data_IF_438876815832
#
_entry.id   IF_438876815832
#
_cell.length_a   1.000
_cell.length_b   1.000
_cell.length_c   1.000
_cell.angle_alpha   90.00
_cell.angle_beta   90.00
_cell.angle_gamma   90.00
#
_symmetry.space_group_name_H-M   'P 1'
#
loop_
_entity.id
_entity.type
_entity.pdbx_description
1 polymer ?
#
# COMPACT_ATOMS: atom_id res chain seq x y z
N UNK A 1 67.88 14.98 -12.66
CA UNK A 1 67.30 13.67 -12.52
C UNK A 1 66.05 13.83 -11.40
N UNK A 2 64.92 15.23 -11.28
CA UNK A 2 64.43 15.75 -10.35
C UNK A 2 63.38 15.03 -9.75
N UNK A 3 63.10 14.80 -8.55
CA UNK A 3 61.53 14.07 -7.84
C UNK A 3 60.95 15.60 -7.67
N UNK A 4 59.56 15.27 -7.86
CA UNK A 4 58.11 16.51 -7.98
C UNK A 4 57.96 15.89 -6.65
N UNK A 5 57.14 16.76 -6.09
CA UNK A 5 56.38 17.63 -5.17
C UNK A 5 54.49 16.61 -5.14
N UNK A 6 53.91 16.17 -4.14
CA UNK A 6 52.73 16.92 -3.55
C UNK A 6 51.88 16.39 -2.33
N UNK A 7 51.41 16.71 -2.23
CA UNK A 7 51.23 16.64 -0.57
C UNK A 7 49.06 16.13 -1.10
N UNK A 8 48.26 15.98 0.03
CA UNK A 8 47.04 15.85 0.49
C UNK A 8 46.68 15.37 2.11
N UNK A 9 46.05 15.75 2.60
CA UNK A 9 45.08 16.44 4.19
C UNK A 9 44.21 15.60 3.45
N UNK A 10 42.99 15.42 4.50
CA UNK A 10 43.11 15.21 6.39
C UNK A 10 41.63 15.18 6.85
N UNK A 11 41.21 14.43 7.47
CA UNK A 11 39.72 13.88 8.37
C UNK A 11 38.99 15.17 8.71
N UNK A 12 37.79 15.53 8.22
CA UNK A 12 36.61 15.98 8.42
C UNK A 12 35.57 15.60 9.05
N UNK A 13 35.59 15.89 10.20
CA UNK A 13 34.28 15.76 11.09
C UNK A 13 33.63 16.89 10.65
N UNK A 14 31.99 16.82 10.86
CA UNK A 14 30.74 17.58 11.07
C UNK A 14 29.98 17.37 12.21
N UNK A 15 30.29 18.09 12.96
CA UNK A 15 28.88 18.69 13.98
C UNK A 15 28.83 19.76 12.96
N UNK A 16 27.08 19.53 13.22
CA UNK A 16 26.58 21.34 12.66
C UNK A 16 25.29 21.47 14.13
N UNK A 17 25.60 22.65 14.54
CA UNK A 17 24.90 23.40 15.70
C UNK A 17 23.51 23.53 15.31
N UNK A 18 22.36 23.66 16.37
CA UNK A 18 20.93 24.60 16.06
C UNK A 18 21.51 25.61 16.94
N UNK A 19 20.72 26.80 15.59
CA UNK A 19 20.79 28.27 16.11
C UNK A 19 19.45 28.69 16.20
N UNK A 20 18.67 28.83 16.89
CA UNK A 20 17.12 29.33 17.37
C UNK A 20 17.50 30.66 17.01
N UNK A 21 16.68 31.00 16.16
CA UNK A 21 16.55 32.57 15.98
C UNK A 21 14.81 33.19 16.16
N UNK A 22 14.98 33.59 17.33
CA UNK A 22 13.65 34.37 18.23
C UNK A 22 13.20 35.81 17.12
N UNK A 23 12.08 36.02 16.77
CA UNK A 23 11.65 37.37 15.76
C UNK A 23 10.26 37.81 16.69
N UNK A 24 10.59 38.68 17.23
CA UNK A 24 9.39 39.70 18.06
C UNK A 24 8.22 39.58 17.27
N UNK A 25 6.64 39.83 17.51
CA UNK A 25 5.16 39.79 17.26
C UNK A 25 5.26 41.31 16.97
N UNK A 26 4.47 42.16 15.92
CA UNK A 26 4.27 43.18 15.63
C UNK A 26 2.52 42.95 15.48
N UNK A 27 1.64 44.06 16.09
CA UNK A 27 0.27 44.13 15.87
C UNK A 27 0.06 44.78 14.47
N UNK A 28 -0.83 44.03 12.94
CA UNK A 28 -1.24 44.90 12.38
C UNK A 28 -3.02 44.80 12.59
N UNK A 29 -3.51 46.49 12.24
CA UNK A 29 -4.83 46.17 12.55
C UNK A 29 -5.23 45.57 11.36
N UNK A 30 -6.60 45.11 11.13
CA UNK A 30 -7.42 44.86 10.15
C UNK A 30 -8.51 46.17 9.26
N UNK A 31 -8.65 45.82 7.93
CA UNK A 31 -9.77 46.40 7.22
C UNK A 31 -9.73 45.31 6.12
N UNK A 32 -10.99 45.26 5.61
CA UNK A 32 -11.27 44.27 4.55
C UNK A 32 -12.60 45.11 3.67
N UNK A 33 -12.47 45.31 2.30
CA UNK A 33 -13.65 45.65 1.86
C UNK A 33 -13.77 44.62 0.92
N UNK A 34 -15.52 44.60 1.40
CA UNK A 34 -16.57 43.48 0.55
C UNK A 34 -17.19 43.23 -1.12
N UNK A 35 -17.22 42.02 -0.93
CA UNK A 35 -18.13 42.03 -2.22
C UNK A 35 -17.24 41.73 -3.91
N UNK A 36 -17.00 39.92 -3.45
CA UNK A 36 -16.77 39.65 -4.97
C UNK A 36 -17.59 37.96 -4.73
N UNK A 37 -18.64 37.76 -5.66
CA UNK A 37 -18.57 36.45 -5.89
C UNK A 37 -18.37 35.76 -6.24
N UNK A 38 -17.77 34.35 -5.51
CA UNK A 38 -17.26 33.04 -6.09
C UNK A 38 -18.49 32.21 -5.63
N UNK A 39 -18.62 31.22 -6.81
CA UNK A 39 -19.61 30.37 -6.41
C UNK A 39 -18.70 29.45 -5.44
N UNK A 40 -19.19 28.49 -4.76
CA UNK A 40 -18.92 28.04 -3.48
C UNK A 40 -18.85 26.51 -4.32
N UNK A 41 -18.37 25.69 -4.51
CA UNK A 41 -18.43 24.71 -4.60
C UNK A 41 -18.54 23.75 -3.15
N UNK A 42 -19.54 23.35 -2.86
CA UNK A 42 -19.66 22.70 -1.46
C UNK A 42 -19.03 21.15 -1.63
N UNK A 43 -18.08 21.43 -1.08
CA UNK A 43 -17.13 20.13 -0.97
C UNK A 43 -18.37 20.00 0.20
N UNK A 44 -19.31 18.95 -0.26
CA UNK A 44 -20.01 17.98 0.44
C UNK A 44 -18.79 16.71 1.51
N UNK A 45 -18.04 17.64 2.64
CA UNK A 45 -17.53 16.75 3.66
C UNK A 45 -18.51 15.82 4.32
N UNK A 46 -18.92 14.63 3.77
CA UNK A 46 -19.10 13.86 4.19
C UNK A 46 -18.36 12.95 5.31
N UNK A 47 -18.46 13.84 6.72
CA UNK A 47 -17.84 13.37 7.84
C UNK A 47 -18.05 11.96 7.88
N UNK A 48 -17.52 10.98 7.18
CA UNK A 48 -17.43 9.30 7.80
C UNK A 48 -16.31 9.17 8.65
N UNK A 49 -17.28 9.15 9.93
CA UNK A 49 -16.87 8.47 11.21
C UNK A 49 -16.24 7.20 10.47
N UNK A 50 -15.09 7.28 9.80
CA UNK A 50 -14.51 5.46 9.53
C UNK A 50 -14.63 4.91 10.72
N UNK A 51 -15.24 3.82 11.68
CA UNK A 51 -14.95 3.07 12.76
C UNK A 51 -13.57 2.59 12.17
N UNK A 52 -12.57 3.06 13.32
CA UNK A 52 -11.42 1.82 13.44
C UNK A 52 -12.00 0.29 13.08
N UNK A 53 -11.85 -0.45 12.12
CA UNK A 53 -12.22 -2.06 12.12
C UNK A 53 -11.90 -2.46 13.38
N UNK A 54 -12.40 -2.51 14.79
CA UNK A 54 -11.80 -3.26 15.88
C UNK A 54 -11.50 -4.77 15.68
N UNK A 55 -10.80 -4.43 15.43
CA UNK A 55 -10.10 -6.44 14.87
C UNK A 55 -10.25 -6.68 16.26
N UNK A 56 -10.80 -8.36 16.02
CA UNK A 56 -10.88 -9.12 17.48
C UNK A 56 -9.29 -8.73 17.99
N UNK A 57 -9.05 -9.00 19.31
CA UNK A 57 -7.86 -9.23 20.08
C UNK A 57 -7.07 -10.55 19.72
N UNK A 58 -8.01 -11.82 19.58
CA UNK A 58 -7.53 -12.87 19.19
C UNK A 58 -6.23 -12.98 17.51
N UNK A 59 -6.85 -11.82 16.75
CA UNK A 59 -6.72 -11.97 14.95
C UNK A 59 -4.98 -11.32 15.54
N UNK A 60 -4.98 -10.31 16.39
CA UNK A 60 -3.29 -9.97 16.90
C UNK A 60 -2.92 -10.85 17.24
N UNK A 61 -3.01 -11.46 18.25
CA UNK A 61 -1.87 -12.79 18.52
C UNK A 61 -1.98 -13.65 17.71
N UNK A 62 -2.47 -13.84 16.72
CA UNK A 62 -2.42 -15.39 15.26
C UNK A 62 -1.58 -14.52 14.26
N UNK A 63 -2.04 -13.44 13.74
CA UNK A 63 -0.75 -12.55 13.37
C UNK A 63 1.14 -12.52 13.91
N UNK A 64 0.77 -12.60 15.40
CA UNK A 64 2.05 -12.64 15.54
C UNK A 64 2.43 -13.58 15.74
N UNK A 65 2.30 -14.85 15.83
CA UNK A 65 2.39 -16.45 15.88
C UNK A 65 2.99 -16.85 15.20
N UNK A 66 2.68 -16.44 13.87
CA UNK A 66 2.89 -17.38 12.30
C UNK A 66 4.21 -16.90 12.39
N UNK A 67 5.11 -18.50 12.23
CA UNK A 67 6.53 -18.34 11.97
C UNK A 67 6.99 -17.83 10.84
N UNK A 68 8.32 -17.73 10.78
CA UNK A 68 9.50 -17.65 9.59
C UNK A 68 9.42 -17.72 8.18
N UNK A 69 9.27 -19.23 8.22
CA UNK A 69 9.16 -20.01 7.15
C UNK A 69 7.77 -19.94 6.73
N UNK A 70 6.76 -20.41 7.56
CA UNK A 70 4.95 -20.04 7.02
C UNK A 70 4.96 -18.64 6.27
N UNK A 71 5.49 -17.76 6.87
CA UNK A 71 5.26 -16.37 6.32
C UNK A 71 5.72 -16.26 5.03
N UNK A 72 6.88 -16.34 5.18
CA UNK A 72 7.49 -16.30 3.45
C UNK A 72 6.88 -17.43 2.87
N UNK A 73 6.41 -19.04 2.69
CA UNK A 73 5.53 -19.29 2.06
C UNK A 73 4.63 -18.53 1.77
N UNK A 74 3.50 -17.99 2.41
CA UNK A 74 2.11 -17.34 2.27
C UNK A 74 2.31 -16.15 1.35
N UNK A 75 3.40 -15.28 1.31
CA UNK A 75 3.83 -14.01 0.75
C UNK A 75 4.09 -14.91 -0.79
N UNK A 76 4.82 -16.04 -1.10
CA UNK A 76 5.41 -16.38 -2.45
C UNK A 76 4.30 -16.53 -3.28
N UNK A 77 3.64 -17.44 -2.29
CA UNK A 77 2.35 -18.13 -2.79
C UNK A 77 1.16 -16.76 -3.36
N UNK A 78 1.36 -15.97 -2.30
CA UNK A 78 0.70 -14.99 -3.23
C UNK A 78 0.83 -14.35 -4.02
N UNK A 79 2.13 -13.97 -4.05
CA UNK A 79 3.14 -13.11 -5.01
C UNK A 79 2.97 -13.66 -6.83
N UNK A 80 3.37 -14.89 -6.34
CA UNK A 80 3.74 -15.80 -7.66
C UNK A 80 2.21 -15.98 -8.21
N UNK A 81 1.09 -16.06 -7.87
CA UNK A 81 -0.53 -16.15 -8.13
C UNK A 81 -0.68 -14.56 -8.95
N UNK A 82 -0.28 -13.98 -8.28
CA UNK A 82 -0.81 -12.81 -8.53
C UNK A 82 -0.17 -12.05 -9.99
N UNK A 83 1.07 -12.46 -9.97
CA UNK A 83 1.77 -12.84 -10.90
C UNK A 83 1.59 -13.34 -12.54
N UNK A 84 0.82 -14.25 -11.92
CA UNK A 84 0.37 -15.28 -13.62
C UNK A 84 -1.46 -14.72 -13.47
N UNK A 85 -1.74 -14.12 -12.74
CA UNK A 85 -2.87 -13.55 -13.19
C UNK A 85 -2.99 -12.33 -13.79
N UNK A 86 -1.92 -11.27 -13.12
CA UNK A 86 -1.46 -9.87 -14.33
C UNK A 86 -1.07 -10.31 -15.48
N UNK A 87 -0.23 -11.02 -15.77
CA UNK A 87 -0.12 -11.60 -16.76
C UNK A 87 -1.19 -11.97 -17.27
N UNK A 88 -2.02 -12.57 -17.18
CA UNK A 88 -2.94 -13.31 -18.15
C UNK A 88 -3.79 -11.75 -18.49
N UNK A 89 -4.41 -10.74 -17.21
CA UNK A 89 -4.98 -9.78 -17.59
C UNK A 89 -4.27 -8.86 -18.62
N UNK A 90 -2.93 -8.97 -18.38
CA UNK A 90 -2.19 -7.48 -19.76
C UNK A 90 -2.58 -8.24 -21.02
N UNK A 91 -2.26 -9.65 -21.24
CA UNK A 91 -2.25 -10.34 -22.44
C UNK A 91 -4.02 -10.63 -22.76
N UNK A 92 -5.06 -10.20 -22.34
CA UNK A 92 -6.55 -10.12 -22.36
C UNK A 92 -7.10 -9.00 -23.19
N UNK A 93 -5.99 -7.78 -22.29
CA UNK A 93 -6.29 -6.57 -22.27
C UNK A 93 -5.49 -6.06 -23.51
N UNK A 94 -6.17 -5.54 -24.78
CA UNK A 94 -5.64 -5.30 -25.92
C UNK A 94 -5.45 -3.78 -25.69
N UNK A 95 -6.83 -3.13 -25.03
CA UNK A 95 -6.52 -1.61 -24.93
C UNK A 95 -5.41 -0.80 -24.18
N UNK A 96 -4.86 -1.45 -23.54
CA UNK A 96 -3.45 -1.23 -22.32
C UNK A 96 -1.92 -0.96 -23.16
N UNK A 97 -1.80 0.39 -23.08
CA UNK A 97 -0.77 0.78 -23.81
C UNK A 97 0.78 0.50 -23.14
N UNK A 98 1.40 -0.65 -23.97
CA UNK A 98 2.73 -0.76 -23.33
C UNK A 98 2.52 -1.16 -21.45
N UNK A 99 1.38 -2.15 -21.67
CA UNK A 99 1.42 -2.60 -20.42
C UNK A 99 2.86 -3.86 -19.82
N UNK A 100 3.07 -4.03 -19.05
CA UNK A 100 4.12 -5.24 -18.01
C UNK A 100 3.85 -5.63 -16.77
N UNK A 101 4.79 -6.60 -17.00
CA UNK A 101 5.01 -7.42 -15.11
C UNK A 101 6.22 -7.79 -15.12
N UNK A 102 6.93 -7.16 -13.61
CA UNK A 102 8.12 -7.59 -13.14
C UNK A 102 7.78 -8.30 -11.72
N UNK A 103 8.75 -9.75 -11.80
CA UNK A 103 8.37 -10.16 -10.77
C UNK A 103 9.92 -10.29 -9.61
N UNK A 104 10.62 -10.23 -9.15
CA UNK A 104 11.66 -10.44 -8.49
C UNK A 104 12.19 -9.96 -7.29
N UNK A 105 12.90 -10.80 -6.35
CA UNK A 105 13.37 -10.66 -5.23
C UNK A 105 12.28 -10.39 -4.06
N UNK A 106 10.87 -10.46 -3.97
CA UNK A 106 9.56 -10.39 -3.40
C UNK A 106 9.04 -8.82 -3.70
N UNK A 107 9.10 -8.20 -5.51
CA UNK A 107 8.42 -7.14 -5.47
C UNK A 107 8.11 -6.98 -6.64
N UNK A 108 7.00 -7.34 -7.03
CA UNK A 108 6.04 -7.22 -8.00
C UNK A 108 5.58 -6.07 -8.18
N UNK A 109 6.10 -5.62 -9.96
CA UNK A 109 5.80 -4.38 -10.08
C UNK A 109 4.71 -4.86 -11.89
N UNK A 110 3.94 -4.10 -11.67
CA UNK A 110 3.09 -4.19 -12.78
C UNK A 110 2.57 -2.59 -13.14
N UNK A 111 2.86 -2.28 -14.48
CA UNK A 111 2.57 -1.54 -15.23
C UNK A 111 1.48 -1.62 -16.32
N UNK A 112 0.45 -0.76 -15.90
CA UNK A 112 -0.80 -0.67 -16.97
C UNK A 112 -0.42 0.43 -17.99
N UNK A 113 0.42 0.91 -18.03
CA UNK A 113 0.53 2.30 -19.30
C UNK A 113 0.03 3.87 -18.81
N UNK A 114 0.25 4.47 -19.54
CA UNK A 114 -0.92 5.53 -19.35
C UNK A 114 -2.68 5.75 -19.98
N UNK A 115 -3.04 6.48 -18.92
CA UNK A 115 -2.71 7.13 -18.09
C UNK A 115 -2.99 6.40 -16.14
N UNK A 116 -2.48 4.99 -16.41
CA UNK A 116 -2.96 4.07 -15.24
C UNK A 116 -2.01 3.72 -14.21
N UNK A 117 -0.95 4.35 -14.88
CA UNK A 117 0.31 4.20 -14.11
C UNK A 117 0.89 2.58 -13.87
N UNK A 118 1.77 2.74 -12.54
CA UNK A 118 2.08 1.35 -11.84
C UNK A 118 1.72 1.10 -10.61
N UNK A 119 1.63 -0.29 -10.36
CA UNK A 119 1.30 -0.75 -8.84
C UNK A 119 2.68 -1.18 -8.59
N UNK A 120 3.01 -1.40 -7.39
CA UNK A 120 4.29 -2.10 -6.85
C UNK A 120 3.73 -2.61 -5.64
N UNK A 121 4.19 -4.06 -5.12
CA UNK A 121 3.25 -4.84 -4.25
C UNK A 121 4.79 -5.50 -3.64
N UNK A 122 4.92 -5.41 -2.62
CA UNK A 122 6.17 -5.61 -2.01
C UNK A 122 6.37 -6.72 -1.05
N UNK A 123 6.92 -7.77 -0.53
CA UNK A 123 7.02 -8.54 0.69
C UNK A 123 8.06 -7.36 1.29
N UNK A 124 7.27 -7.29 2.65
CA UNK A 124 8.19 -6.94 3.91
C UNK A 124 8.42 -7.66 5.11
N UNK A 125 10.06 -8.62 4.73
CA UNK A 125 9.97 -9.55 5.97
C UNK A 125 10.08 -9.55 7.24
N UNK A 126 10.61 -7.95 7.12
CA UNK A 126 11.01 -7.14 8.95
C UNK A 126 9.71 -7.15 9.46
N UNK A 127 8.67 -6.90 9.17
CA UNK A 127 7.61 -6.06 9.41
C UNK A 127 6.29 -7.58 9.21
N UNK A 128 6.64 -8.18 8.61
CA UNK A 128 5.54 -9.45 7.94
C UNK A 128 4.31 -9.12 7.30
N UNK A 129 4.66 -7.90 6.68
CA UNK A 129 3.90 -7.26 5.69
C UNK A 129 3.74 -7.40 4.55
N UNK A 130 2.66 -7.51 3.29
CA UNK A 130 3.14 -6.65 2.05
C UNK A 130 2.52 -5.47 1.75
N UNK A 131 3.33 -4.50 0.99
CA UNK A 131 3.09 -3.28 1.33
C UNK A 131 2.12 -3.22 -0.02
N UNK A 132 1.64 -2.36 -0.50
CA UNK A 132 1.56 -1.76 -1.60
C UNK A 132 1.67 -0.44 -1.91
N UNK A 133 2.01 -0.61 -3.26
CA UNK A 133 1.79 1.27 -4.16
C UNK A 133 1.17 1.44 -5.17
N UNK A 134 -0.41 2.16 -4.85
CA UNK A 134 -1.09 2.29 -6.17
C UNK A 134 -1.63 3.62 -6.27
N UNK A 135 -1.29 3.86 -7.89
CA UNK A 135 -1.17 4.72 -8.57
C UNK A 135 -2.68 5.89 -7.97
N UNK A 136 -3.45 5.07 -7.55
CA UNK A 136 -5.52 5.68 -7.54
C UNK A 136 -5.05 5.86 -5.49
N UNK A 137 -4.89 4.75 -5.39
CA UNK A 137 -5.00 4.74 -3.93
C UNK A 137 -4.26 5.19 -2.37
N UNK A 138 -2.76 5.17 -3.07
CA UNK A 138 -1.93 5.05 -2.53
C UNK A 138 -1.05 4.42 -1.95
N UNK A 139 0.07 4.72 -1.03
CA UNK A 139 0.25 3.36 -0.04
C UNK A 139 -0.43 2.80 0.86
N UNK A 140 -0.36 1.28 1.04
CA UNK A 140 -1.04 0.56 1.81
C UNK A 140 -0.16 -0.33 2.33
N UNK A 141 -0.14 -1.14 4.02
CA UNK A 141 0.56 -1.81 4.25
C UNK A 141 -0.33 -3.27 5.12
N UNK A 142 -0.25 -4.62 4.24
CA UNK A 142 -1.41 -4.99 4.59
C UNK A 142 -0.87 -6.00 5.29
N UNK A 143 -1.30 -7.11 6.96
CA UNK A 143 -0.98 -8.00 7.83
C UNK A 143 -2.22 -9.21 7.31
N UNK A 144 -0.94 -10.09 7.54
CA UNK A 144 -1.58 -11.45 7.46
C UNK A 144 -2.42 -12.16 8.50
N UNK A 145 -3.30 -12.37 7.99
CA UNK A 145 -4.52 -13.05 9.29
C UNK A 145 -5.37 -14.42 8.63
N UNK A 146 -4.58 -15.19 9.37
CA UNK A 146 -4.20 -16.69 9.08
C UNK A 146 -5.65 -17.29 9.80
N UNK A 147 -6.22 -17.61 9.19
CA UNK A 147 -7.40 -18.50 9.68
C UNK A 147 -7.22 -19.70 10.90
N UNK A 148 -8.49 -19.82 11.75
CA UNK A 148 -8.13 -20.32 12.62
C UNK A 148 -8.29 -21.64 12.20
N UNK A 149 -8.88 -22.03 11.21
CA UNK A 149 -9.38 -23.34 11.12
C UNK A 149 -8.37 -24.03 9.62
N UNK A 150 -7.37 -23.75 9.07
CA UNK A 150 -6.33 -24.10 8.35
C UNK A 150 -5.32 -24.02 8.47
N UNK A 151 -4.18 -24.54 8.58
CA UNK A 151 -2.72 -24.72 8.35
C UNK A 151 -2.28 -24.03 7.37
N UNK A 152 -1.67 -22.53 7.48
CA UNK A 152 -1.05 -22.08 6.24
C UNK A 152 -1.92 -21.53 5.38
N UNK A 153 -3.48 -20.98 5.52
CA UNK A 153 -4.27 -20.11 5.10
C UNK A 153 -4.58 -18.63 5.68
N UNK A 154 -5.18 -17.99 5.11
CA UNK A 154 -5.41 -16.26 5.67
C UNK A 154 -5.80 -15.49 4.34
N UNK A 155 -5.71 -14.36 5.17
CA UNK A 155 -6.15 -13.17 4.20
C UNK A 155 -5.21 -11.92 4.46
N UNK A 156 -4.80 -11.03 3.35
CA UNK A 156 -4.30 -9.91 3.84
C UNK A 156 -4.65 -8.77 4.05
N UNK A 157 -5.32 -8.43 5.07
CA UNK A 157 -5.98 -6.95 5.46
C UNK A 157 -5.28 -5.77 5.25
N UNK A 158 -5.72 -4.45 5.29
CA UNK A 158 -5.36 -3.07 5.93
C UNK A 158 -6.03 -2.92 6.61
N UNK A 159 -5.57 -2.73 7.89
CA UNK A 159 -5.98 -2.50 8.82
C UNK A 159 -6.91 -1.32 9.20
N UNK A 160 -6.40 -0.04 8.81
CA UNK A 160 -7.06 1.52 8.28
C UNK A 160 -8.36 1.33 8.02
N UNK A 161 -8.73 0.47 7.02
CA UNK A 161 -9.79 0.73 6.49
C UNK A 161 -10.67 -0.40 6.70
N UNK A 162 -10.52 -1.77 6.93
CA UNK A 162 -10.76 -3.64 6.75
C UNK A 162 -11.29 -3.60 5.60
N UNK A 163 -10.04 -2.98 4.36
CA UNK A 163 -10.28 -3.66 2.65
C UNK A 163 -8.50 -4.40 2.65
N UNK A 164 -9.45 -5.94 2.15
CA UNK A 164 -8.42 -7.08 1.67
C UNK A 164 -7.44 -6.24 0.51
N UNK A 165 -6.53 -7.15 0.17
CA UNK A 165 -5.55 -6.91 -0.68
C UNK A 165 -6.24 -7.16 -1.89
N UNK A 166 -6.79 -8.16 -2.12
CA UNK A 166 -7.50 -9.28 -3.00
C UNK A 166 -8.84 -8.33 -3.25
N UNK A 167 -9.59 -7.41 -2.36
CA UNK A 167 -10.79 -6.54 -2.78
C UNK A 167 -10.49 -5.03 -3.17
N UNK A 168 -9.39 -4.59 -3.07
CA UNK A 168 -9.27 -3.43 -3.51
C UNK A 168 -7.98 -3.69 -4.49
N UNK A 169 -7.63 -4.63 -5.09
CA UNK A 169 -7.14 -5.10 -6.67
C UNK A 169 -7.96 -5.40 -7.63
N UNK A 170 -9.18 -6.26 -6.88
CA UNK A 170 -10.11 -6.21 -7.79
C UNK A 170 -10.80 -5.02 -8.32
N UNK A 171 -10.83 -3.96 -7.50
CA UNK A 171 -11.76 -2.91 -7.64
C UNK A 171 -11.14 -2.05 -8.81
N UNK A 172 -9.74 -1.55 -8.25
CA UNK A 172 -9.20 -0.84 -9.17
C UNK A 172 -8.65 -1.42 -10.50
N UNK A 173 -8.65 -2.97 -10.31
CA UNK A 173 -7.91 -3.13 -11.94
C UNK A 173 -9.34 -3.80 -12.69
N UNK A 174 -10.64 -3.87 -11.97
CA UNK A 174 -11.43 -3.95 -12.84
C UNK A 174 -12.01 -2.92 -13.48
N UNK A 175 -11.61 -1.56 -12.86
CA UNK A 175 -12.35 -0.08 -13.24
C UNK A 175 -11.37 0.29 -14.79
N UNK A 176 -9.94 -0.41 -14.48
CA UNK A 176 -8.96 -0.20 -15.16
C UNK A 176 -9.33 -0.60 -17.10
N UNK A 177 -9.53 -1.92 -16.47
CA UNK A 177 -9.93 -3.18 -17.62
C UNK A 177 -10.99 -3.00 -18.31
N UNK A 178 -12.17 -3.00 -17.46
CA UNK A 178 -14.23 -2.48 -18.18
C UNK A 178 -13.94 -4.05 -18.19
N UNK A 179 -13.89 -4.82 -17.53
CA UNK A 179 -14.45 -6.16 -16.98
C UNK A 179 -14.47 -6.89 -15.82
N UNK A 180 -15.24 -8.09 -15.85
CA UNK A 180 -15.25 -8.87 -14.05
C UNK A 180 -13.84 -9.36 -14.69
N UNK A 181 -13.13 -9.22 -12.87
CA UNK A 181 -12.21 -10.23 -12.33
C UNK A 181 -12.35 -11.00 -11.50
N UNK A 182 -11.56 -12.15 -10.99
CA UNK A 182 -11.93 -12.72 -9.97
C UNK A 182 -10.55 -13.12 -9.18
N UNK A 183 -10.17 -12.02 -8.30
CA UNK A 183 -9.18 -11.94 -7.74
C UNK A 183 -9.65 -12.54 -6.17
N UNK A 184 -10.56 -12.80 -5.90
CA UNK A 184 -11.16 -13.55 -4.89
C UNK A 184 -10.92 -14.92 -4.96
N UNK A 185 -10.75 -15.94 -6.57
CA UNK A 185 -10.34 -17.61 -6.91
C UNK A 185 -8.97 -17.87 -6.49
N UNK A 186 -7.59 -16.54 -6.01
CA UNK A 186 -6.32 -16.24 -5.70
C UNK A 186 -6.09 -16.88 -4.55
N UNK A 187 -5.02 -17.84 -4.25
CA UNK A 187 -4.89 -18.08 -2.60
C UNK A 187 -4.54 -17.10 -1.60
N UNK A 188 -5.11 -17.32 -1.14
CA UNK A 188 -4.92 -15.91 0.44
C UNK A 188 -5.68 -14.67 0.30
N UNK A 189 -6.76 -15.08 -0.65
CA UNK A 189 -7.90 -13.30 -1.20
C UNK A 189 -9.19 -13.69 -0.18
N UNK A 190 -9.91 -14.80 0.63
CA UNK A 190 -10.50 -14.91 1.12
C UNK A 190 -10.96 -14.69 2.92
N UNK A 191 -11.83 -13.89 2.80
CA UNK A 191 -12.11 -13.47 4.55
C UNK A 191 -13.32 -14.79 4.97
N UNK A 192 -12.71 -15.83 6.13
CA UNK A 192 -13.70 -16.88 6.28
C UNK A 192 -15.30 -16.32 6.78
N UNK A 193 -16.34 -16.83 6.38
CA UNK A 193 -17.30 -16.60 6.40
C UNK A 193 -17.90 -16.87 7.85
N UNK A 194 -18.23 -15.86 8.55
CA UNK A 194 -18.65 -16.22 9.74
C UNK A 194 -20.16 -17.13 9.19
N UNK A 195 -20.12 -18.20 9.82
CA UNK A 195 -20.90 -19.34 9.06
C UNK A 195 -21.90 -18.76 10.88
N UNK A 196 -22.07 -17.89 11.53
CA UNK A 196 -23.25 -18.00 12.82
C UNK A 196 -24.14 -16.13 12.19
N UNK A 197 -24.96 -16.41 11.20
CA UNK A 197 -26.19 -15.97 10.60
C UNK A 197 -27.54 -16.34 10.43
N UNK A 198 -28.04 -17.89 10.97
CA UNK A 198 -28.90 -18.26 10.69
C UNK A 198 -29.27 -18.56 12.35
N UNK A 199 -30.18 -17.84 13.17
CA UNK A 199 -31.00 -18.59 14.10
C UNK A 199 -31.68 -17.29 14.77
N UNK A 200 -32.81 -16.95 14.95
CA UNK A 200 -33.35 -15.46 15.46
C UNK A 200 -34.13 -14.86 14.92
#
# INVERSE_FOLDING_TARGET
>A
MGHVLRQATSRWTRLLTCSHRYIPAHSVPSQIPANSTTAQFRCSTFNQYRPYSSMNPNDFIATSLIDSVTFVAVCSDTLESLVDYFEQIIDETSTLKNPDVTYGDGVLTVSFGEPHGTYVINRQLPNRQIWLSSPTSGPKRYDFIPDKRTVNEGYWLYRHDGVTLHELLQQEISAIVGRKLEFFDLPHSQRPQDQNGRDG
#
